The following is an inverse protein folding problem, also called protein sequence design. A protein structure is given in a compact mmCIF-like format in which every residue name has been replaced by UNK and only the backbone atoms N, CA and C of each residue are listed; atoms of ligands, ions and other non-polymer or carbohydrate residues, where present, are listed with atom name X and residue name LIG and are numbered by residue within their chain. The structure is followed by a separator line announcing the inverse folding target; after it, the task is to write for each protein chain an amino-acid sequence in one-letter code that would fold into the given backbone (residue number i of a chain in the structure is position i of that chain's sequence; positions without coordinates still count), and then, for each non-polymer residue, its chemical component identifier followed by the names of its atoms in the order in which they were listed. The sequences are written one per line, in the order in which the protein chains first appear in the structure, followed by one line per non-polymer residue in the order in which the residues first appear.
data_IF_498068204050
#
_entry.id   IF_498068204050
#
_cell.length_a   1.000
_cell.length_b   1.000
_cell.length_c   1.000
_cell.angle_alpha   90.00
_cell.angle_beta   90.00
_cell.angle_gamma   90.00
#
_symmetry.space_group_name_H-M   'P 1'
#
loop_
_entity.id
_entity.type
_entity.pdbx_description
1 polymer ?
#
# COMPACT_ATOMS: atom_id res chain seq x y z
N UNK A 1 -20.73 -23.95 27.88
CA UNK A 1 -20.13 -23.25 26.67
C UNK A 1 -21.08 -23.48 25.20
N UNK A 2 -21.63 -22.72 24.38
CA UNK A 2 -21.88 -23.26 22.95
C UNK A 2 -20.66 -23.68 21.93
N UNK A 3 -20.94 -24.88 21.86
CA UNK A 3 -19.89 -25.84 21.22
C UNK A 3 -20.10 -24.92 19.26
N UNK A 4 -20.83 -25.28 19.30
CA UNK A 4 -21.03 -24.42 17.70
C UNK A 4 -20.08 -22.83 17.46
N UNK A 5 -20.41 -22.19 18.43
CA UNK A 5 -20.11 -21.09 18.52
C UNK A 5 -18.27 -21.29 19.02
N UNK A 6 -17.76 -21.93 19.81
CA UNK A 6 -16.33 -22.43 20.01
C UNK A 6 -15.91 -22.73 18.81
N UNK A 7 -16.53 -23.24 17.92
CA UNK A 7 -15.76 -23.77 16.89
C UNK A 7 -15.64 -23.09 15.82
N UNK A 8 -16.96 -22.13 15.72
CA UNK A 8 -17.03 -20.97 14.87
C UNK A 8 -15.48 -19.65 15.13
N UNK A 9 -15.67 -19.55 16.41
CA UNK A 9 -14.55 -18.96 16.95
C UNK A 9 -13.15 -19.05 16.58
N UNK A 10 -12.74 -20.86 17.15
CA UNK A 10 -11.86 -20.99 16.36
C UNK A 10 -11.23 -21.19 15.45
N UNK A 11 -12.16 -21.20 14.32
CA UNK A 11 -11.92 -21.06 12.92
C UNK A 11 -11.49 -19.66 12.39
N UNK A 12 -12.19 -18.44 13.27
CA UNK A 12 -12.07 -17.14 13.12
C UNK A 12 -10.55 -16.97 13.73
N UNK A 13 -10.14 -16.87 14.67
CA UNK A 13 -8.88 -17.12 15.34
C UNK A 13 -7.83 -17.93 14.27
N UNK A 14 -8.01 -19.12 14.23
CA UNK A 14 -7.14 -19.84 12.78
C UNK A 14 -6.71 -18.67 11.57
N UNK A 15 -7.94 -18.57 11.03
CA UNK A 15 -8.11 -17.48 9.47
C UNK A 15 -7.91 -16.51 9.52
N UNK A 16 -7.90 -15.47 10.73
CA UNK A 16 -7.83 -14.07 10.99
C UNK A 16 -6.10 -13.96 10.73
N UNK A 17 -5.26 -15.49 11.08
CA UNK A 17 -3.65 -15.54 10.92
C UNK A 17 -3.12 -15.69 12.18
N UNK A 18 -3.60 -16.07 13.18
CA UNK A 18 -3.47 -16.53 14.79
C UNK A 18 -2.92 -18.18 14.99
N UNK A 19 -3.08 -18.80 14.01
CA UNK A 19 -3.31 -20.39 13.74
C UNK A 19 -4.14 -21.01 15.22
N UNK A 20 -4.06 -22.30 15.44
CA UNK A 20 -4.53 -23.37 16.19
C UNK A 20 -4.04 -23.55 17.41
N UNK A 21 -2.99 -22.36 17.70
CA UNK A 21 -2.52 -22.49 19.21
C UNK A 21 -3.28 -22.16 20.14
N UNK A 22 -4.47 -21.18 20.12
CA UNK A 22 -5.14 -20.60 20.96
C UNK A 22 -6.25 -21.32 21.52
N UNK A 23 -6.24 -22.66 20.88
CA UNK A 23 -7.25 -23.52 21.08
C UNK A 23 -7.68 -23.52 22.56
N UNK A 24 -6.74 -24.34 23.49
CA UNK A 24 -6.99 -24.51 24.44
C UNK A 24 -7.50 -23.87 25.67
N UNK A 25 -6.83 -21.83 25.68
CA UNK A 25 -6.93 -20.88 25.71
C UNK A 25 -8.25 -20.60 25.70
N UNK A 26 -8.98 -20.27 24.44
CA UNK A 26 -9.77 -19.91 24.06
C UNK A 26 -11.59 -20.99 24.65
N UNK A 27 -11.39 -21.91 24.45
CA UNK A 27 -11.78 -23.30 25.25
C UNK A 27 -12.09 -23.03 26.68
N UNK A 28 -10.86 -23.02 27.21
CA UNK A 28 -11.09 -22.36 28.81
C UNK A 28 -11.89 -21.64 28.85
N UNK A 29 -11.34 -20.26 28.58
CA UNK A 29 -11.93 -18.85 28.82
C UNK A 29 -13.49 -18.87 28.97
N UNK A 30 -13.83 -19.68 27.52
CA UNK A 30 -15.43 -19.66 27.24
C UNK A 30 -16.07 -20.42 28.18
N UNK A 31 -16.14 -21.72 28.69
CA UNK A 31 -16.16 -22.74 29.79
C UNK A 31 -16.06 -22.21 31.29
N UNK A 32 -15.53 -21.37 31.38
CA UNK A 32 -15.10 -20.49 32.65
C UNK A 32 -16.65 -19.14 32.58
N UNK A 33 -16.85 -19.04 31.39
CA UNK A 33 -17.86 -18.18 31.53
C UNK A 33 -17.49 -16.68 31.54
N UNK A 34 -16.32 -16.45 31.55
CA UNK A 34 -15.72 -15.32 31.38
C UNK A 34 -16.68 -13.91 30.54
N UNK A 35 -17.02 -12.95 31.06
CA UNK A 35 -17.78 -11.73 30.49
C UNK A 35 -16.90 -11.53 29.26
N UNK A 36 -15.84 -10.79 29.66
CA UNK A 36 -14.93 -10.39 28.36
C UNK A 36 -13.45 -10.79 28.83
N UNK A 37 -12.43 -11.97 27.74
CA UNK A 37 -11.34 -12.15 27.96
C UNK A 37 -10.40 -11.65 26.79
N UNK A 38 -8.86 -11.72 27.12
CA UNK A 38 -7.98 -11.98 25.77
C UNK A 38 -7.16 -13.14 25.66
N UNK A 39 -6.54 -13.06 24.45
CA UNK A 39 -5.54 -14.26 24.37
C UNK A 39 -4.33 -13.58 23.32
N UNK A 40 -3.39 -13.81 23.67
CA UNK A 40 -2.17 -13.38 23.23
C UNK A 40 -1.74 -14.18 22.11
N UNK A 41 -0.72 -13.03 21.29
CA UNK A 41 0.07 -14.26 20.21
C UNK A 41 1.15 -13.38 19.92
N UNK A 42 2.18 -14.22 19.92
CA UNK A 42 3.37 -13.89 19.53
C UNK A 42 3.69 -13.87 17.96
N UNK A 43 4.63 -13.00 17.05
CA UNK A 43 5.00 -13.69 16.38
C UNK A 43 6.12 -12.38 15.67
N UNK A 44 7.08 -13.24 15.24
CA UNK A 44 8.49 -12.16 14.60
C UNK A 44 8.52 -12.58 12.98
N UNK A 45 8.57 -11.13 12.58
CA UNK A 45 8.86 -10.72 11.35
C UNK A 45 10.10 -10.62 10.23
N UNK A 46 11.17 -11.44 10.57
CA UNK A 46 12.65 -11.16 10.25
C UNK A 46 12.93 -10.44 11.39
N UNK A 47 13.61 -9.44 11.77
CA UNK A 47 13.84 -9.01 12.99
C UNK A 47 12.55 -7.75 13.93
N UNK A 48 11.83 -7.52 13.43
CA UNK A 48 10.73 -7.03 14.20
C UNK A 48 10.14 -8.26 14.42
N UNK A 49 9.58 -7.90 16.05
CA UNK A 49 8.72 -8.37 16.54
C UNK A 49 7.33 -7.93 17.23
N UNK A 50 6.06 -8.89 16.87
CA UNK A 50 5.00 -8.48 17.09
C UNK A 50 3.88 -8.81 18.40
N UNK A 51 3.14 -8.58 19.48
CA UNK A 51 2.62 -8.93 20.42
C UNK A 51 1.04 -8.96 19.48
N UNK A 52 0.04 -9.53 19.67
CA UNK A 52 -1.56 -9.20 19.43
C UNK A 52 -2.47 -9.93 20.26
N UNK A 53 -3.18 -8.46 20.71
CA UNK A 53 -4.09 -8.81 22.34
C UNK A 53 -5.54 -9.06 21.77
N UNK A 54 -5.83 -9.99 21.27
CA UNK A 54 -7.10 -10.29 20.84
C UNK A 54 -8.40 -9.99 21.85
N UNK A 55 -9.46 -9.79 21.76
CA UNK A 55 -10.53 -9.07 22.32
C UNK A 55 -12.06 -10.18 22.36
N UNK A 56 -12.07 -10.58 23.15
CA UNK A 56 -13.48 -11.65 23.06
C UNK A 56 -14.42 -10.64 24.33
N UNK A 57 -15.72 -10.94 23.96
CA UNK A 57 -16.91 -10.64 24.44
C UNK A 57 -18.28 -11.40 24.46
N UNK A 58 -18.19 -11.71 25.58
CA UNK A 58 -20.22 -12.32 25.68
C UNK A 58 -21.19 -11.54 25.23
N UNK A 59 -22.21 -12.18 24.85
CA UNK A 59 -23.46 -11.30 24.41
C UNK A 59 -23.95 -11.05 25.35
N UNK A 60 -24.35 -10.19 26.16
CA UNK A 60 -25.08 -9.60 27.14
C UNK A 60 -26.86 -10.39 26.84
N UNK A 61 -27.33 -11.16 25.89
CA UNK A 61 -28.49 -11.30 25.09
C UNK A 61 -28.60 -13.02 24.44
N UNK A 62 -27.39 -12.85 24.53
CA UNK A 62 -26.98 -14.71 24.35
C UNK A 62 -25.76 -15.78 25.15
N UNK A 63 -25.61 -16.98 24.68
CA UNK A 63 -24.45 -17.40 25.23
C UNK A 63 -23.41 -17.44 24.52
N UNK A 64 -23.67 -16.74 23.42
CA UNK A 64 -22.35 -16.68 22.24
C UNK A 64 -21.57 -15.75 22.79
N UNK A 65 -20.17 -15.92 22.44
CA UNK A 65 -19.36 -15.16 22.01
C UNK A 65 -18.63 -14.14 20.82
N UNK A 66 -17.86 -13.73 20.60
CA UNK A 66 -17.57 -12.91 19.65
C UNK A 66 -16.09 -11.97 19.67
N UNK A 67 -15.30 -12.55 18.86
CA UNK A 67 -13.89 -12.00 18.66
C UNK A 67 -14.17 -10.51 17.87
N UNK A 68 -14.10 -9.35 18.50
CA UNK A 68 -14.88 -7.77 18.64
C UNK A 68 -13.14 -7.62 17.76
N UNK A 69 -12.53 -7.28 18.06
CA UNK A 69 -10.59 -7.06 17.65
C UNK A 69 -9.19 -7.28 18.25
N UNK A 70 -8.56 -7.01 17.57
CA UNK A 70 -7.30 -7.35 18.14
C UNK A 70 -6.28 -6.16 18.08
N UNK A 71 -5.32 -5.62 19.28
CA UNK A 71 -4.57 -4.70 19.27
C UNK A 71 -2.82 -5.71 18.80
N UNK A 72 -2.23 -4.59 17.99
CA UNK A 72 -1.35 -5.33 17.39
C UNK A 72 -0.18 -4.40 18.00
N UNK A 73 0.92 -4.62 18.46
CA UNK A 73 2.09 -4.13 19.12
C UNK A 73 3.48 -4.48 18.29
N UNK A 74 3.58 -3.69 17.46
CA UNK A 74 4.96 -3.51 16.45
C UNK A 74 6.09 -2.85 17.12
N UNK A 75 7.37 -3.66 17.48
CA UNK A 75 8.36 -3.50 18.01
C UNK A 75 9.91 -3.62 16.77
N UNK A 76 9.80 -2.39 16.32
CA UNK A 76 10.88 -2.69 15.38
C UNK A 76 12.48 -2.69 15.97
N UNK A 77 13.28 -3.80 15.02
CA UNK A 77 14.61 -3.91 15.71
C UNK A 77 15.39 -2.57 16.07
N UNK A 78 15.13 -1.70 15.20
CA UNK A 78 15.81 -0.31 15.26
C UNK A 78 15.02 0.98 16.23
N UNK A 79 13.95 0.92 16.42
CA UNK A 79 13.12 1.75 16.95
C UNK A 79 13.03 1.24 18.29
N UNK A 80 13.33 2.19 19.22
CA UNK A 80 12.98 2.33 20.79
C UNK A 80 11.15 2.21 20.97
N UNK A 81 10.53 2.57 20.21
CA UNK A 81 9.25 2.74 20.23
C UNK A 81 8.49 1.77 19.41
N UNK A 82 7.34 1.26 20.33
CA UNK A 82 6.31 0.03 19.68
C UNK A 82 5.71 1.04 18.74
N UNK A 83 5.17 0.59 17.67
CA UNK A 83 3.77 0.89 17.32
C UNK A 83 2.78 -0.19 17.84
N UNK A 84 1.74 1.00 18.09
CA UNK A 84 0.08 0.28 18.12
C UNK A 84 -0.71 0.37 16.93
N UNK A 85 -1.77 -0.53 16.86
CA UNK A 85 -3.05 -0.76 16.12
C UNK A 85 -3.83 -1.50 16.39
N UNK A 86 -4.83 -0.73 16.26
CA UNK A 86 -6.30 -1.76 17.10
C UNK A 86 -6.82 -2.48 15.30
N UNK A 87 -7.09 -3.61 15.23
CA UNK A 87 -7.96 -3.94 14.00
C UNK A 87 -9.25 -4.44 14.52
N UNK A 88 -10.28 -3.99 13.79
CA UNK A 88 -11.97 -4.66 14.33
C UNK A 88 -11.57 -5.78 13.40
N UNK A 89 -13.06 -6.65 13.70
CA UNK A 89 -13.25 -7.94 13.05
C UNK A 89 -14.28 -7.94 12.88
N UNK A 90 -14.89 -7.90 11.31
CA UNK A 90 -15.78 -7.11 10.63
C UNK A 90 -16.62 -8.78 10.00
N UNK A 91 -17.65 -8.81 9.44
CA UNK A 91 -18.30 -9.92 8.80
C UNK A 91 -17.82 -9.56 7.30
N UNK A 92 -16.55 -10.13 7.04
CA UNK A 92 -16.41 -10.34 5.59
C UNK A 92 -15.05 -10.15 4.71
N UNK A 93 -14.22 -9.04 5.93
CA UNK A 93 -12.95 -8.62 5.67
C UNK A 93 -12.06 -8.14 6.58
N UNK A 94 -12.25 -8.75 7.49
CA UNK A 94 -10.70 -8.85 8.55
C UNK A 94 -9.74 -8.75 7.93
N UNK A 95 -8.85 -7.69 8.16
CA UNK A 95 -7.17 -7.89 8.30
C UNK A 95 -6.41 -8.96 9.08
N UNK A 96 -5.97 -9.18 8.36
CA UNK A 96 -5.37 -10.71 8.63
C UNK A 96 -3.84 -10.44 9.68
N UNK A 97 -3.34 -10.61 10.91
CA UNK A 97 -1.96 -10.76 11.35
C UNK A 97 -1.07 -9.93 10.85
N UNK A 98 -1.07 -11.02 9.08
CA UNK A 98 0.12 -10.30 8.71
C UNK A 98 -0.09 -9.61 7.80
N UNK A 99 -1.21 -9.44 7.01
CA UNK A 99 -1.93 -7.52 6.84
C UNK A 99 -1.70 -6.89 7.56
N UNK A 100 -1.82 -7.06 8.69
CA UNK A 100 -1.62 -6.10 9.51
C UNK A 100 -0.25 -5.76 10.34
N UNK A 101 0.84 -6.52 10.05
CA UNK A 101 1.97 -6.39 9.70
C UNK A 101 2.22 -5.14 8.54
N UNK A 102 2.03 -5.69 7.86
CA UNK A 102 2.01 -5.27 6.30
C UNK A 102 2.10 -3.89 6.13
N UNK A 103 0.48 -3.23 6.93
CA UNK A 103 0.22 -2.08 7.10
C UNK A 103 0.70 -1.25 7.81
N UNK A 104 1.15 -1.93 9.10
CA UNK A 104 1.94 -0.95 10.11
C UNK A 104 3.55 -1.16 9.55
N UNK A 105 4.18 -1.64 8.70
CA UNK A 105 4.87 -1.48 7.91
C UNK A 105 5.26 -0.36 6.71
N UNK A 106 3.77 -0.03 6.62
CA UNK A 106 3.29 1.24 5.67
C UNK A 106 3.19 0.76 4.20
N UNK A 107 2.93 -0.36 3.97
CA UNK A 107 2.52 -0.98 2.57
C UNK A 107 1.25 -0.89 2.50
N UNK A 108 0.69 -1.52 1.05
CA UNK A 108 -0.70 -1.75 1.03
C UNK A 108 -1.36 -3.05 0.59
N UNK A 109 -2.54 -3.35 1.15
CA UNK A 109 -2.88 -4.45 1.32
C UNK A 109 -4.52 -4.33 0.41
N UNK A 110 -4.95 -5.25 -0.52
CA UNK A 110 -6.26 -5.17 -1.47
C UNK A 110 -6.61 -5.57 -0.31
N UNK A 111 -8.19 -5.61 -0.27
CA UNK A 111 -9.41 -6.34 0.37
C UNK A 111 -10.52 -5.97 -0.24
N UNK A 112 -11.79 -6.74 -0.63
CA UNK A 112 -13.26 -6.59 -0.43
C UNK A 112 -13.32 -5.96 0.69
N UNK A 113 -13.57 -4.49 0.41
CA UNK A 113 -14.33 -4.27 1.88
C UNK A 113 -16.19 -3.99 1.76
N UNK A 114 -16.18 -3.75 2.33
CA UNK A 114 -18.06 -3.56 2.44
C UNK A 114 -18.93 -2.14 2.99
N UNK A 115 -19.33 -1.67 2.04
CA UNK A 115 -19.94 0.10 2.42
C UNK A 115 -21.05 -0.32 3.41
N UNK A 116 -21.71 0.70 3.46
CA UNK A 116 -22.92 1.04 4.43
C UNK A 116 -23.94 0.47 4.19
N UNK A 117 -24.08 0.44 2.59
CA UNK A 117 -25.19 -0.40 2.46
C UNK A 117 -25.04 -1.76 1.81
N UNK A 118 -24.07 -2.45 2.25
CA UNK A 118 -23.85 -3.47 2.42
C UNK A 118 -22.89 -4.32 1.34
N UNK A 119 -23.05 -3.42 0.10
CA UNK A 119 -22.80 -3.48 -1.51
C UNK A 119 -20.88 -4.21 -0.99
N UNK A 120 -19.95 -4.96 -1.75
CA UNK A 120 -18.44 -5.42 -1.34
C UNK A 120 -18.04 -4.41 -2.79
N UNK A 121 -16.65 -3.95 -2.25
CA UNK A 121 -16.13 -2.96 -3.33
C UNK A 121 -14.11 -3.76 -3.21
N UNK A 122 -13.63 -3.28 -4.21
CA UNK A 122 -12.25 -3.78 -3.67
C UNK A 122 -11.56 -2.66 -3.92
N UNK A 123 -10.66 -2.31 -2.98
CA UNK A 123 -9.68 -1.33 -2.84
C UNK A 123 -8.39 -2.05 -2.03
N UNK A 124 -7.63 -0.94 -2.03
CA UNK A 124 -5.99 -1.13 -1.48
C UNK A 124 -6.59 0.19 -0.16
N UNK A 125 -6.13 -0.79 0.94
CA UNK A 125 -5.58 -0.05 1.88
C UNK A 125 -4.45 0.41 2.43
N UNK A 126 -4.19 1.82 2.97
CA UNK A 126 -2.85 1.77 3.42
C UNK A 126 -2.62 2.59 4.79
N UNK A 127 -1.89 2.41 5.45
CA UNK A 127 -1.74 3.13 6.96
C UNK A 127 -1.08 4.84 6.71
N UNK A 128 -1.87 5.80 7.22
CA UNK A 128 -2.01 7.34 7.19
C UNK A 128 -1.07 7.71 8.84
N UNK A 129 0.26 7.51 8.67
CA UNK A 129 0.77 7.72 10.10
C UNK A 129 0.81 9.25 10.31
N UNK A 130 0.65 10.30 9.80
CA UNK A 130 0.36 11.24 9.77
C UNK A 130 -0.88 11.53 10.50
N UNK A 131 -2.00 11.10 10.93
CA UNK A 131 -3.30 11.00 11.25
C UNK A 131 -3.90 10.06 12.14
N UNK A 132 -4.17 10.05 13.32
CA UNK A 132 -4.24 9.21 14.45
C UNK A 132 -5.91 9.97 14.94
N UNK A 133 -7.03 8.97 15.65
CA UNK A 133 -7.90 8.94 15.99
C UNK A 133 -7.76 9.43 17.18
N UNK A 134 -9.09 9.36 18.16
CA UNK A 134 -9.01 10.00 19.24
C UNK A 134 -8.23 8.88 20.44
N UNK A 135 -8.72 7.16 19.61
CA UNK A 135 -7.82 6.77 20.40
C UNK A 135 -6.51 6.08 20.16
N UNK A 136 -5.47 6.68 19.75
CA UNK A 136 -4.09 6.83 18.71
C UNK A 136 -4.45 5.67 17.87
N UNK A 137 -5.69 4.94 16.54
CA UNK A 137 -5.02 4.48 15.71
C UNK A 137 -4.77 5.22 14.51
N UNK A 138 -4.07 4.62 13.85
CA UNK A 138 -3.80 5.70 12.12
C UNK A 138 -5.05 5.48 11.66
N UNK A 139 -5.14 6.00 10.76
CA UNK A 139 -6.21 6.46 9.76
C UNK A 139 -5.81 5.55 8.57
N UNK A 140 -6.70 4.54 8.07
CA UNK A 140 -6.56 4.01 6.86
C UNK A 140 -6.63 4.32 5.28
N UNK A 141 -6.38 4.82 4.66
CA UNK A 141 -6.61 5.36 3.34
C UNK A 141 -7.29 4.38 2.47
N UNK A 142 -8.20 4.70 1.55
CA UNK A 142 -8.63 3.68 0.81
C UNK A 142 -8.48 3.97 -0.60
N UNK A 143 -7.75 3.29 -1.35
CA UNK A 143 -7.92 3.33 -3.08
C UNK A 143 -8.60 2.37 -3.74
N UNK A 144 -9.82 3.16 -4.16
CA UNK A 144 -11.02 1.89 -4.34
C UNK A 144 -10.34 1.83 -5.67
N UNK A 145 -11.56 0.81 -6.60
CA UNK A 145 -10.95 0.26 -7.68
C UNK A 145 -11.36 1.18 -8.74
N UNK A 146 -11.80 2.40 -8.52
CA UNK A 146 -11.88 3.89 -9.80
C UNK A 146 -10.84 4.15 -9.71
N UNK A 147 -9.94 3.93 -8.34
CA UNK A 147 -8.71 4.90 -8.32
C UNK A 147 -7.67 5.25 -9.51
N UNK A 148 -7.83 4.11 -10.66
CA UNK A 148 -6.90 3.44 -11.81
C UNK A 148 -5.69 2.83 -11.12
N UNK A 149 -5.25 2.05 -10.04
CA UNK A 149 -4.04 1.77 -9.67
C UNK A 149 -4.34 0.13 -10.43
N UNK A 150 -3.75 -0.44 -11.28
CA UNK A 150 -4.09 -1.40 -11.66
C UNK A 150 -2.45 -2.53 -11.35
N UNK A 151 -2.38 -3.63 -10.79
CA UNK A 151 -1.03 -4.05 -9.82
C UNK A 151 -0.93 -5.00 -11.02
N UNK A 152 -1.31 -5.45 -11.76
CA UNK A 152 -0.85 -6.36 -13.33
C UNK A 152 -0.62 -5.49 -14.15
N UNK A 153 -0.90 -4.30 -14.81
CA UNK A 153 -0.94 -3.34 -15.41
C UNK A 153 0.39 -3.01 -15.67
N UNK A 154 0.54 -2.82 -14.03
CA UNK A 154 1.93 -2.11 -13.58
C UNK A 154 3.01 -3.05 -13.48
N UNK A 155 2.58 -3.95 -13.35
CA UNK A 155 4.10 -5.20 -13.25
C UNK A 155 4.52 -5.71 -14.79
N UNK A 156 3.61 -5.86 -15.69
CA UNK A 156 3.96 -5.73 -16.84
C UNK A 156 4.75 -4.93 -17.86
N UNK A 157 5.18 -3.77 -16.54
CA UNK A 157 5.90 -2.71 -17.30
C UNK A 157 7.55 -2.90 -16.75
N UNK A 158 7.75 -4.17 -16.30
CA UNK A 158 8.79 -4.46 -15.76
C UNK A 158 9.54 -6.10 -15.92
N UNK A 159 10.71 -6.24 -16.65
CA UNK A 159 11.58 -7.11 -17.33
C UNK A 159 10.97 -8.42 -15.62
N UNK A 160 10.36 -8.43 -15.19
CA UNK A 160 9.95 -9.98 -14.24
C UNK A 160 10.12 -11.02 -14.76
N UNK A 161 10.88 -12.13 -14.13
CA UNK A 161 11.01 -13.29 -14.84
C UNK A 161 9.57 -14.19 -14.78
N UNK A 162 8.92 -14.02 -13.44
CA UNK A 162 7.97 -14.84 -12.85
C UNK A 162 6.58 -14.45 -13.53
N UNK A 163 6.44 -13.40 -14.19
CA UNK A 163 5.42 -12.95 -14.98
C UNK A 163 5.43 -13.83 -16.38
N UNK A 164 5.88 -15.01 -16.78
CA UNK A 164 6.33 -15.41 -18.13
C UNK A 164 5.52 -16.58 -17.60
N UNK A 165 5.19 -17.39 -16.70
CA UNK A 165 4.59 -18.04 -16.11
C UNK A 165 3.35 -17.77 -15.02
N UNK A 166 2.54 -18.55 -15.70
CA UNK A 166 1.15 -18.10 -15.02
C UNK A 166 0.94 -18.44 -13.53
N UNK A 167 1.27 -19.61 -13.24
CA UNK A 167 1.22 -19.76 -11.91
C UNK A 167 2.00 -18.75 -11.18
N UNK A 168 3.25 -18.65 -11.23
CA UNK A 168 4.29 -17.67 -10.60
C UNK A 168 4.02 -16.20 -10.49
N UNK A 169 3.49 -15.87 -11.75
CA UNK A 169 2.13 -14.54 -12.11
C UNK A 169 1.49 -14.63 -10.64
N UNK A 170 0.63 -15.49 -10.59
CA UNK A 170 -0.77 -15.03 -10.04
C UNK A 170 -0.10 -15.15 -8.32
N UNK A 171 0.79 -16.33 -7.83
CA UNK A 171 1.72 -16.52 -6.84
C UNK A 171 1.95 -14.93 -6.13
N UNK A 172 3.15 -14.44 -7.09
CA UNK A 172 3.30 -12.62 -6.93
C UNK A 172 2.54 -12.18 -6.83
N UNK A 173 1.07 -11.92 -7.73
CA UNK A 173 0.00 -10.83 -7.18
C UNK A 173 -0.54 -11.06 -6.06
N UNK A 174 -0.82 -12.10 -5.71
CA UNK A 174 -1.41 -12.94 -4.62
C UNK A 174 -0.96 -12.23 -3.64
N UNK A 175 0.36 -12.60 -3.35
CA UNK A 175 1.36 -12.19 -2.02
C UNK A 175 1.54 -10.61 -2.09
N UNK A 176 1.83 -9.49 -3.38
CA UNK A 176 1.79 -8.51 -3.34
C UNK A 176 0.41 -7.74 -2.60
N UNK A 177 -0.74 -8.03 -3.09
CA UNK A 177 -2.21 -8.12 -2.88
C UNK A 177 -2.08 -8.13 -1.20
N UNK A 178 -1.59 -8.82 -0.66
CA UNK A 178 -1.32 -9.21 1.11
C UNK A 178 -0.73 -8.19 1.88
N UNK A 179 0.04 -7.12 0.46
CA UNK A 179 1.05 -6.13 1.36
C UNK A 179 2.39 -6.52 1.32
N UNK A 180 2.60 -8.05 0.87
CA UNK A 180 4.32 -8.91 1.30
C UNK A 180 5.13 -7.82 0.38
N UNK A 181 6.07 -7.53 0.72
CA UNK A 181 7.80 -7.34 0.08
C UNK A 181 7.58 -8.47 -0.83
N UNK A 182 7.74 -8.83 -2.01
CA UNK A 182 7.81 -9.97 -2.39
C UNK A 182 8.98 -9.69 -3.49
N UNK A 183 10.29 -10.80 -3.49
CA UNK A 183 11.24 -10.71 -3.82
C UNK A 183 10.79 -11.19 -5.53
N UNK A 184 11.35 -10.78 -6.65
CA UNK A 184 11.00 -10.94 -8.30
C UNK A 184 12.41 -10.81 -8.58
N UNK A 185 12.48 -11.76 -9.75
CA UNK A 185 13.49 -11.84 -10.85
C UNK A 185 13.81 -10.96 -11.60
N UNK A 186 14.37 -10.05 -11.88
CA UNK A 186 14.28 -8.96 -13.18
C UNK A 186 15.00 -9.47 -14.13
N UNK A 187 15.48 -9.25 -15.32
CA UNK A 187 15.74 -9.31 -16.59
C UNK A 187 16.56 -7.70 -17.08
N UNK A 188 17.61 -7.77 -16.42
CA UNK A 188 18.67 -6.91 -16.96
C UNK A 188 19.64 -6.90 -18.06
N UNK A 189 19.95 -6.56 -19.25
CA UNK A 189 20.64 -7.15 -20.06
C UNK A 189 21.37 -8.47 -20.26
N UNK A 190 20.70 -9.45 -20.12
CA UNK A 190 20.50 -10.73 -19.91
C UNK A 190 20.96 -11.09 -18.65
N UNK A 191 20.93 -10.70 -17.54
CA UNK A 191 21.59 -10.99 -16.49
C UNK A 191 20.13 -10.72 -15.43
N UNK A 192 20.19 -11.95 -14.45
CA UNK A 192 18.78 -11.92 -13.59
C UNK A 192 19.43 -11.51 -12.17
N UNK A 193 18.62 -10.76 -12.03
CA UNK A 193 18.91 -9.49 -10.86
C UNK A 193 17.57 -10.02 -9.72
N UNK A 194 18.25 -10.69 -8.34
CA UNK A 194 16.79 -10.70 -7.44
C UNK A 194 16.54 -9.03 -7.17
N UNK A 195 15.49 -8.67 -6.94
CA UNK A 195 14.99 -7.32 -6.32
C UNK A 195 13.70 -7.90 -5.37
N UNK A 196 13.19 -7.23 -4.79
CA UNK A 196 12.17 -6.61 -4.15
C UNK A 196 10.98 -5.97 -4.42
N UNK A 197 9.85 -6.14 -5.03
CA UNK A 197 8.71 -4.87 -4.70
C UNK A 197 7.61 -5.19 -3.79
N UNK A 198 7.15 -4.31 -3.85
CA UNK A 198 5.70 -3.76 -3.34
C UNK A 198 4.67 -3.03 -4.08
N UNK A 199 3.36 -3.28 -3.92
CA UNK A 199 2.48 -2.85 -4.59
C UNK A 199 2.38 -1.11 -3.72
N UNK A 200 2.21 0.09 -4.73
CA UNK A 200 2.48 1.51 -4.13
C UNK A 200 1.25 2.28 -4.88
N UNK A 201 -0.16 1.62 -4.42
CA UNK A 201 -1.42 2.59 -5.20
C UNK A 201 -1.28 3.72 -5.24
N UNK A 202 -0.97 4.88 -3.98
CA UNK A 202 -0.95 6.34 -3.92
C UNK A 202 -0.39 6.39 -5.49
N UNK A 203 0.69 6.37 -5.45
CA UNK A 203 1.40 6.92 -7.11
C UNK A 203 1.22 6.11 -8.12
N UNK A 204 0.76 5.02 -8.30
CA UNK A 204 -0.44 3.94 -9.05
C UNK A 204 1.54 2.87 -9.92
N UNK A 205 1.89 3.06 -9.40
CA UNK A 205 3.11 2.14 -9.35
C UNK A 205 3.57 0.66 -8.14
N UNK A 206 4.60 0.13 -8.68
CA UNK A 206 4.76 -0.51 -7.52
C UNK A 206 6.15 0.20 -7.11
N UNK A 207 7.10 0.20 -5.58
CA UNK A 207 8.28 0.33 -5.59
C UNK A 207 9.11 -0.64 -5.46
N UNK A 208 10.44 -0.53 -6.06
CA UNK A 208 11.72 -1.69 -6.53
C UNK A 208 12.82 -1.49 -5.00
N UNK A 209 13.17 -2.82 -4.62
CA UNK A 209 14.30 -2.69 -3.92
C UNK A 209 15.63 -3.11 -4.34
N UNK A 210 16.79 -3.33 -3.67
CA UNK A 210 17.86 -4.21 -4.28
C UNK A 210 17.92 -5.14 -3.36
N UNK A 211 18.95 -5.63 -3.11
CA UNK A 211 19.41 -6.92 -2.39
C UNK A 211 20.25 -6.22 -0.71
N UNK A 212 19.78 -4.88 -0.63
CA UNK A 212 20.19 -4.33 0.53
C UNK A 212 19.30 -3.29 0.87
N UNK A 213 17.90 -3.65 0.03
CA UNK A 213 16.85 -3.39 1.01
C UNK A 213 16.71 -1.77 0.50
N UNK A 214 17.72 -1.12 -0.45
CA UNK A 214 17.74 0.26 -1.01
C UNK A 214 16.94 0.73 -1.90
N UNK A 215 15.63 1.53 -1.63
CA UNK A 215 14.87 1.86 -2.65
C UNK A 215 15.68 2.16 -4.22
N UNK A 216 15.18 1.68 -5.30
CA UNK A 216 15.81 1.97 -6.97
C UNK A 216 14.54 2.93 -7.47
N UNK A 217 15.18 3.99 -7.51
CA UNK A 217 14.37 5.46 -8.18
C UNK A 217 14.38 4.88 -9.70
N UNK A 218 13.48 4.49 -9.80
CA UNK A 218 13.24 4.28 -11.75
C UNK A 218 12.64 5.48 -12.31
N UNK A 219 12.28 7.35 -11.27
CA UNK A 219 12.31 8.46 -12.54
C UNK A 219 13.81 8.68 -13.15
N UNK A 220 14.57 8.38 -12.65
CA UNK A 220 15.62 9.34 -13.87
C UNK A 220 15.92 8.47 -15.01
N UNK A 221 15.63 6.81 -15.09
CA UNK A 221 15.68 6.41 -16.60
C UNK A 221 15.06 6.92 -17.89
N UNK A 222 13.74 7.66 -17.41
CA UNK A 222 13.22 8.83 -18.10
C UNK A 222 13.80 9.91 -18.57
N UNK A 223 14.68 10.84 -17.95
CA UNK A 223 15.15 11.72 -18.06
C UNK A 223 16.57 11.49 -19.21
N UNK A 224 17.45 10.81 -18.67
CA UNK A 224 18.68 9.96 -19.47
C UNK A 224 18.16 9.92 -21.16
N UNK A 225 16.32 9.13 -21.15
CA UNK A 225 16.23 8.71 -22.39
C UNK A 225 15.69 10.34 -23.21
N UNK A 226 15.10 11.20 -22.70
CA UNK A 226 14.64 12.49 -23.40
C UNK A 226 16.00 13.28 -23.60
N UNK A 227 17.20 13.77 -22.74
CA UNK A 227 18.09 13.82 -23.51
C UNK A 227 18.76 13.34 -24.53
N UNK A 228 18.78 12.08 -24.88
CA UNK A 228 19.28 11.49 -25.77
C UNK A 228 18.69 11.76 -27.18
N UNK A 229 17.48 11.96 -27.09
CA UNK A 229 16.89 12.20 -28.15
C UNK A 229 16.90 13.53 -28.67
N UNK A 230 16.62 14.73 -27.45
CA UNK A 230 16.96 15.78 -28.05
C UNK A 230 18.57 16.24 -28.23
N UNK A 231 19.48 15.56 -27.75
CA UNK A 231 20.95 16.02 -28.23
C UNK A 231 20.92 15.62 -29.77
N UNK A 232 20.09 14.37 -30.06
CA UNK A 232 20.14 14.16 -31.42
C UNK A 232 19.64 14.66 -32.56
N UNK A 233 18.73 15.45 -32.07
CA UNK A 233 17.68 16.66 -33.44
C UNK A 233 18.58 17.82 -33.69
N UNK A 234 19.49 18.21 -32.56
CA UNK A 234 19.79 19.65 -32.80
C UNK A 234 20.89 19.57 -33.24
N UNK A 235 21.63 19.00 -33.87
CA UNK A 235 23.26 18.60 -34.56
C UNK A 235 22.82 18.30 -36.18
N UNK A 236 21.47 18.33 -36.73
CA UNK A 236 21.17 18.25 -37.91
C UNK A 236 20.52 19.59 -38.45
N UNK A 237 20.61 20.28 -37.62
CA UNK A 237 20.15 21.63 -38.14
C UNK A 237 20.82 23.12 -38.13
N UNK A 238 21.81 22.58 -38.01
CA UNK A 238 22.97 23.76 -37.86
C UNK A 238 24.14 24.08 -39.45
N UNK A 239 23.49 23.36 -40.68
CA UNK A 239 24.34 23.63 -41.25
C UNK A 239 23.68 24.37 -42.91
N UNK A 240 22.41 24.55 -42.84
CA UNK A 240 21.90 25.79 -43.59
C UNK A 240 20.95 26.79 -43.60
N UNK A 241 21.83 27.65 -43.69
CA UNK A 241 21.88 28.90 -44.09
C UNK A 241 22.69 30.27 -43.95
N UNK A 242 23.83 30.62 -44.22
CA UNK A 242 24.68 31.85 -44.12
C UNK A 242 24.67 32.06 -45.55
N UNK A 243 23.90 33.18 -45.91
CA UNK A 243 24.05 34.10 -47.05
C UNK A 243 23.24 34.88 -47.23
N UNK A 244 23.26 36.28 -47.60
CA UNK A 244 22.61 37.32 -48.15
C UNK A 244 22.62 38.44 -46.83
N UNK A 245 23.04 39.42 -46.74
CA UNK A 245 23.90 40.75 -47.11
C UNK A 245 22.57 42.03 -47.54
N UNK A 246 24.11 42.51 -46.75
CA UNK A 246 23.31 44.67 -46.40
C UNK A 246 22.45 45.33 -47.30
N UNK A 247 21.08 46.08 -46.82
CA UNK A 247 21.22 47.57 -47.51
C UNK A 247 20.71 48.22 -46.39
N UNK A 248 20.93 48.93 -46.41
CA UNK A 248 20.33 50.56 -45.62
C UNK A 248 19.52 51.37 -45.43
N UNK A 249 18.13 52.06 -44.32
CA UNK A 249 17.15 52.93 -44.90
C UNK A 249 16.76 53.32 -43.65
N UNK A 250 16.75 54.47 -43.03
CA UNK A 250 15.92 54.91 -41.94
C UNK A 250 14.47 55.74 -42.91
N UNK A 251 13.82 55.79 -41.42
CA UNK A 251 12.84 56.65 -41.20
C UNK A 251 12.02 55.99 -40.43
N UNK A 252 11.52 57.20 -39.01
CA UNK A 252 10.66 57.35 -38.49
C UNK A 252 9.91 58.18 -38.63
N UNK A 253 8.19 58.08 -38.50
CA UNK A 253 7.42 58.95 -37.41
C UNK A 253 6.22 58.63 -37.02
N UNK A 254 6.44 58.76 -35.76
CA UNK A 254 5.70 59.34 -34.46
C UNK A 254 4.53 59.05 -34.00
N UNK A 255 4.51 58.50 -33.03
CA UNK A 255 3.07 59.40 -31.52
C UNK A 255 1.75 58.73 -31.38
N UNK A 256 0.86 58.41 -30.45
CA UNK A 256 1.30 58.96 -29.39
C UNK A 256 0.10 58.04 -28.12
N UNK A 257 0.33 57.78 -26.77
CA UNK A 257 -0.75 58.22 -25.95
C UNK A 257 -1.58 57.47 -25.75
N UNK A 258 -1.76 56.30 -24.77
CA UNK A 258 -2.51 56.70 -23.24
C UNK A 258 -2.13 55.48 -22.35
N UNK A 259 -2.21 55.73 -20.79
CA UNK A 259 -2.65 55.37 -20.19
C UNK A 259 -4.47 55.36 -19.64
N UNK A 260 -4.77 54.13 -19.04
CA UNK A 260 -5.66 54.52 -17.97
C UNK A 260 -6.21 53.34 -16.96
N UNK A 261 -5.72 52.93 -15.88
CA UNK A 261 -5.94 52.27 -14.54
C UNK A 261 -7.39 52.26 -14.23
N UNK A 262 -8.45 51.17 -13.86
CA UNK A 262 -9.14 51.16 -12.41
C UNK A 262 -10.23 49.85 -13.09
N UNK A 263 -9.77 48.90 -12.56
CA UNK A 263 -10.22 48.44 -11.26
C UNK A 263 -12.47 48.14 -11.20
N UNK A 264 -12.22 46.51 -10.57
CA UNK A 264 -13.23 46.41 -9.65
C UNK A 264 -14.87 46.09 -10.43
N UNK A 265 -15.41 45.06 -9.93
CA UNK A 265 -16.50 44.27 -9.16
C UNK A 265 -17.58 43.76 -9.96
N UNK A 266 -17.94 42.92 -9.72
CA UNK A 266 -19.44 41.55 -9.23
C UNK A 266 -20.17 41.93 -10.61
N UNK A 267 -20.62 40.50 -10.82
CA UNK A 267 -21.80 39.61 -10.78
C UNK A 267 -21.31 38.56 -10.17
#
# INVERSE_FOLDING_TARGET
MNEKNFEYLKDQVKYTGFGEGLESELKAKMQKEEPNFTLNHNAQYGNDTTMATLNFKKSDQSDMYFFNSYKVELQKENSKEALEQTFYINKGSNITMKEAFNLMEGRSVNKDLTNKEGEIYNAWVQMDFKQADTNGNFKLNQYHQNYGYDLEATLAKHPIKELENPKYKEDLIDSMKKGNLQSATFLKEGNELKQYIEASPQFKTINVYDGNMQRIDNRHSKEEKQSEVEKASVKQDSKKQNQIADDDGSEVPKEAKKRRKSQSNSM
#
